data_IF_720379742270
#
_entry.id   IF_720379742270
#
_cell.length_a   1.000
_cell.length_b   1.000
_cell.length_c   1.000
_cell.angle_alpha   90.00
_cell.angle_beta   90.00
_cell.angle_gamma   90.00
#
_symmetry.space_group_name_H-M   'P 1'
#
loop_
_entity.id
_entity.type
_entity.pdbx_description
1 polymer ?
#
# COMPACT_ATOMS: atom_id res chain seq x y z
N UNK A 1 -46.39 2.91 24.49
CA UNK A 1 -45.50 2.80 24.52
C UNK A 1 -44.78 2.83 23.69
N UNK A 2 -44.81 3.30 22.56
CA UNK A 2 -44.08 2.98 21.10
C UNK A 2 -42.77 3.49 21.47
N UNK A 3 -41.31 2.75 21.78
CA UNK A 3 -40.35 3.46 21.37
C UNK A 3 -40.19 3.80 20.55
N UNK A 4 -39.95 5.27 20.20
CA UNK A 4 -39.49 6.30 18.78
C UNK A 4 -37.69 5.53 18.60
N UNK A 5 -37.63 5.50 17.21
CA UNK A 5 -36.49 4.84 16.88
C UNK A 5 -35.47 6.09 17.16
N UNK A 6 -34.12 5.44 18.11
CA UNK A 6 -33.06 6.24 18.52
C UNK A 6 -32.42 6.63 17.21
N UNK A 7 -32.34 8.06 16.39
CA UNK A 7 -31.36 8.12 15.51
C UNK A 7 -29.95 8.11 15.47
N UNK A 8 -29.58 6.93 14.96
CA UNK A 8 -28.42 6.72 14.76
C UNK A 8 -27.34 8.03 14.84
N UNK A 9 -26.84 8.69 16.16
CA UNK A 9 -25.64 9.03 15.65
C UNK A 9 -24.33 8.67 14.99
N UNK A 10 -24.36 9.19 13.44
CA UNK A 10 -22.93 9.03 13.01
C UNK A 10 -22.08 8.65 13.94
N UNK A 11 -21.66 7.41 13.93
CA UNK A 11 -20.44 6.81 14.61
C UNK A 11 -19.25 7.94 14.60
N UNK A 12 -18.48 8.55 13.61
CA UNK A 12 -17.56 9.49 13.15
C UNK A 12 -17.89 10.80 13.44
N UNK A 13 -16.93 11.58 13.65
CA UNK A 13 -16.83 13.25 14.01
C UNK A 13 -16.47 13.82 12.80
N UNK A 14 -16.86 13.19 11.51
CA UNK A 14 -16.21 13.82 10.34
C UNK A 14 -17.61 15.38 10.29
N UNK A 15 -16.97 16.17 9.58
CA UNK A 15 -17.99 16.97 9.14
C UNK A 15 -18.99 16.38 8.05
N UNK A 16 -20.13 17.26 7.27
CA UNK A 16 -20.91 16.75 6.65
C UNK A 16 -20.47 16.86 5.29
N UNK A 17 -19.47 17.27 4.94
CA UNK A 17 -18.83 17.74 3.24
C UNK A 17 -17.62 16.70 3.50
N UNK A 18 -17.26 16.78 4.67
CA UNK A 18 -16.13 15.80 4.32
C UNK A 18 -16.58 14.05 4.40
N UNK A 19 -18.09 13.68 5.26
CA UNK A 19 -18.71 12.55 5.06
C UNK A 19 -19.20 12.13 4.01
N UNK A 20 -19.50 13.51 3.26
CA UNK A 20 -20.02 13.22 1.72
C UNK A 20 -19.34 12.68 0.75
N UNK A 21 -18.30 13.54 0.79
CA UNK A 21 -17.34 13.37 -0.08
C UNK A 21 -16.26 11.75 -0.15
N UNK A 22 -15.77 11.01 1.48
CA UNK A 22 -15.80 10.25 1.65
C UNK A 22 -17.12 8.95 1.69
N UNK A 23 -18.02 9.33 1.40
CA UNK A 23 -19.23 8.13 0.88
C UNK A 23 -19.18 8.23 -0.15
N UNK A 24 -19.06 9.06 -0.85
CA UNK A 24 -19.13 8.60 -2.33
C UNK A 24 -17.91 8.45 -3.17
N UNK A 25 -16.83 8.34 -2.67
CA UNK A 25 -15.32 7.85 -3.20
C UNK A 25 -15.73 6.18 -2.50
N UNK A 26 -16.04 6.05 -1.49
CA UNK A 26 -15.67 4.66 -0.96
C UNK A 26 -17.21 3.74 -1.44
N UNK A 27 -18.16 4.65 -1.95
CA UNK A 27 -19.21 3.53 -3.42
C UNK A 27 -18.39 3.45 -4.63
N UNK A 28 -17.41 4.23 -4.85
CA UNK A 28 -16.76 4.07 -6.33
C UNK A 28 -15.73 3.01 -6.13
N UNK A 29 -15.42 3.01 -4.52
CA UNK A 29 -13.96 1.88 -4.54
C UNK A 29 -15.22 0.57 -4.36
N UNK A 30 -15.68 0.24 -3.61
CA UNK A 30 -16.81 -0.68 -3.43
C UNK A 30 -17.36 -1.26 -4.62
N UNK A 31 -17.66 -0.18 -5.53
CA UNK A 31 -18.14 -0.79 -6.82
C UNK A 31 -17.29 -1.62 -7.83
N UNK A 32 -15.75 -1.66 -7.44
CA UNK A 32 -15.20 -2.51 -7.98
C UNK A 32 -14.98 -4.16 -7.57
N UNK A 33 -15.36 -4.29 -6.61
CA UNK A 33 -15.72 -5.40 -6.24
C UNK A 33 -16.76 -6.39 -5.90
N UNK A 34 -17.21 -7.92 -6.29
CA UNK A 34 -18.28 -8.42 -6.48
C UNK A 34 -18.73 -8.15 -4.63
N UNK A 35 -17.70 -8.62 -3.87
CA UNK A 35 -17.66 -8.46 -2.41
C UNK A 35 -17.12 -7.16 -1.73
N UNK A 36 -18.67 -6.75 -1.16
CA UNK A 36 -17.93 -4.85 -0.49
C UNK A 36 -16.75 -5.07 0.62
N UNK A 37 -16.38 -6.11 1.33
CA UNK A 37 -15.65 -6.03 2.27
C UNK A 37 -14.09 -6.18 1.23
N UNK A 38 -13.71 -6.54 0.44
CA UNK A 38 -12.60 -6.76 -0.70
C UNK A 38 -11.95 -5.32 -1.12
N UNK A 39 -13.08 -4.35 -0.78
CA UNK A 39 -12.30 -3.03 -0.55
C UNK A 39 -11.87 -2.20 0.58
N UNK A 40 -11.35 -3.34 1.57
CA UNK A 40 -10.88 -2.43 2.67
C UNK A 40 -9.54 -2.09 2.72
N UNK A 41 -8.72 -2.35 1.79
CA UNK A 41 -7.85 -2.27 1.61
C UNK A 41 -6.91 -0.37 0.85
N UNK A 42 -7.61 -0.31 0.23
CA UNK A 42 -8.04 0.89 -0.60
C UNK A 42 -8.77 1.81 0.19
N UNK A 43 -10.07 1.41 0.61
CA UNK A 43 -10.77 1.94 1.70
C UNK A 43 -9.95 2.86 2.91
N UNK A 44 -8.73 2.06 3.53
CA UNK A 44 -7.63 2.19 4.30
C UNK A 44 -6.74 3.71 3.80
N UNK A 45 -6.64 3.62 2.53
CA UNK A 45 -5.91 4.18 1.73
C UNK A 45 -6.67 5.95 1.77
N UNK A 46 -8.03 5.56 0.90
CA UNK A 46 -8.86 6.97 1.19
C UNK A 46 -8.69 7.43 2.76
N UNK A 47 -8.97 6.89 3.61
CA UNK A 47 -9.11 7.50 5.07
C UNK A 47 -7.75 8.43 5.12
N UNK A 48 -6.20 7.62 4.99
CA UNK A 48 -5.58 8.25 5.05
C UNK A 48 -5.28 9.61 4.23
N UNK A 49 -5.87 9.59 2.81
CA UNK A 49 -6.32 10.79 1.74
C UNK A 49 -6.51 12.13 2.55
N UNK A 50 -7.49 11.55 3.46
CA UNK A 50 -8.39 13.11 4.34
C UNK A 50 -7.93 13.11 5.44
N UNK A 51 -7.30 11.98 6.46
CA UNK A 51 -6.91 12.13 7.58
C UNK A 51 -5.32 12.44 7.47
N UNK A 52 -4.69 11.91 7.02
CA UNK A 52 -3.38 11.88 7.15
C UNK A 52 -2.66 10.57 7.37
N UNK A 53 -3.77 9.45 8.03
CA UNK A 53 -3.42 8.31 8.79
C UNK A 53 -4.61 7.46 9.24
N UNK A 54 -4.65 6.49 9.64
CA UNK A 54 -5.89 5.34 9.65
C UNK A 54 -6.72 6.11 10.99
N UNK A 55 -7.24 6.92 11.31
CA UNK A 55 -7.91 7.72 11.98
C UNK A 55 -8.77 6.58 12.75
N UNK A 56 -9.00 6.87 14.22
CA UNK A 56 -10.44 6.31 14.69
C UNK A 56 -11.54 6.32 14.05
N UNK A 57 -11.79 7.67 13.71
CA UNK A 57 -13.38 7.90 12.79
C UNK A 57 -13.31 6.98 11.34
N UNK A 58 -12.13 6.86 10.46
CA UNK A 58 -11.46 6.25 9.48
C UNK A 58 -11.75 4.59 9.84
N UNK A 59 -11.75 4.22 10.56
CA UNK A 59 -11.51 2.90 11.30
C UNK A 59 -13.22 2.47 11.60
N UNK A 60 -14.14 3.73 12.21
CA UNK A 60 -15.52 3.60 12.03
C UNK A 60 -16.28 3.72 11.06
N UNK A 61 -15.73 4.76 10.19
CA UNK A 61 -16.58 4.71 8.74
C UNK A 61 -16.12 3.24 7.90
N UNK A 62 -14.83 2.98 7.69
CA UNK A 62 -15.04 1.85 7.01
C UNK A 62 -15.37 0.58 7.49
N UNK A 63 -15.88 0.41 8.61
CA UNK A 63 -16.21 -0.73 9.51
C UNK A 63 -17.61 -0.79 8.91
N UNK A 64 -18.62 0.63 9.27
CA UNK A 64 -19.70 1.06 9.09
C UNK A 64 -20.47 0.68 7.26
N UNK A 65 -19.29 1.05 6.28
CA UNK A 65 -19.18 1.41 5.00
C UNK A 65 -19.78 -0.29 3.98
N UNK A 66 -18.21 -1.16 5.29
CA UNK A 66 -18.46 -2.52 4.45
C UNK A 66 -18.97 -3.55 5.27
N UNK A 67 -20.26 -3.38 6.48
CA UNK A 67 -20.38 -4.73 7.27
C UNK A 67 -19.50 -5.00 8.27
N UNK A 68 -18.29 -4.65 8.66
CA UNK A 68 -17.32 -5.05 9.27
C UNK A 68 -17.59 -4.34 10.68
N UNK A 69 -16.42 -5.29 11.62
CA UNK A 69 -16.35 -4.43 12.92
C UNK A 69 -15.02 -3.56 12.91
N UNK A 70 -15.16 -2.95 13.76
CA UNK A 70 -13.83 -1.79 14.07
C UNK A 70 -12.76 -2.58 14.43
N UNK A 71 -13.20 -4.12 14.93
CA UNK A 71 -11.66 -4.83 15.41
C UNK A 71 -11.28 -5.43 14.23
N UNK A 72 -11.77 -6.02 13.31
CA UNK A 72 -11.78 -6.34 12.21
C UNK A 72 -10.76 -5.38 11.36
N UNK A 73 -11.49 -4.36 10.72
CA UNK A 73 -10.38 -3.02 10.22
C UNK A 73 -9.13 -3.08 10.92
N UNK A 74 -9.34 -2.94 12.29
CA UNK A 74 -8.28 -2.16 12.96
C UNK A 74 -7.23 -3.93 13.10
N UNK A 75 -7.42 -4.42 12.63
CA UNK A 75 -6.56 -5.68 12.38
C UNK A 75 -6.18 -5.73 11.40
N UNK A 76 -6.39 -5.77 10.58
CA UNK A 76 -6.07 -5.19 8.87
C UNK A 76 -4.96 -3.89 8.68
N UNK A 77 -5.45 -2.72 9.41
CA UNK A 77 -5.03 -1.69 9.89
C UNK A 77 -3.37 -1.51 10.23
N UNK A 78 -3.04 -2.70 11.65
CA UNK A 78 -2.25 -3.04 12.02
C UNK A 78 -1.47 -3.96 11.30
N UNK A 79 -1.87 -4.64 10.43
CA UNK A 79 -1.16 -5.98 9.60
C UNK A 79 -0.39 -5.34 8.69
N UNK A 80 -0.46 -4.42 7.96
CA UNK A 80 0.47 -4.07 6.71
C UNK A 80 0.73 -2.64 7.37
N UNK A 81 2.50 -2.32 6.66
CA UNK A 81 2.77 -1.59 7.43
C UNK A 81 2.81 0.09 6.91
N UNK A 82 2.03 -0.32 5.43
CA UNK A 82 1.53 1.40 4.51
C UNK A 82 0.53 1.85 5.19
N UNK A 83 -0.07 1.16 6.20
CA UNK A 83 -1.05 2.19 6.86
C UNK A 83 -0.92 2.76 8.18
N UNK A 84 -0.62 3.88 8.28
CA UNK A 84 -0.32 4.73 9.20
C UNK A 84 -1.22 4.68 10.27
N UNK A 85 -0.46 4.69 11.68
CA UNK A 85 -1.58 4.54 12.44
C UNK A 85 -1.75 5.88 13.57
N UNK A 86 -0.64 6.37 13.33
CA UNK A 86 -0.40 8.08 13.85
C UNK A 86 -0.23 8.84 13.17
N UNK A 87 -0.47 10.68 13.14
CA UNK A 87 -0.02 11.52 12.24
C UNK A 87 1.11 10.72 11.70
N UNK A 88 1.41 11.18 10.03
CA UNK A 88 2.76 11.21 9.56
C UNK A 88 2.61 12.52 8.98
N UNK A 89 4.02 12.83 8.64
CA UNK A 89 4.63 13.96 7.91
C UNK A 89 3.91 14.12 6.41
N UNK A 90 4.09 15.03 6.20
CA UNK A 90 3.72 15.19 4.54
C UNK A 90 4.36 14.67 3.49
N UNK A 91 5.51 13.90 4.04
CA UNK A 91 6.52 13.50 3.47
C UNK A 91 6.94 11.66 3.94
N UNK A 92 7.03 10.87 3.86
CA UNK A 92 7.35 9.44 4.32
C UNK A 92 8.64 9.13 3.58
N UNK A 93 9.89 9.40 4.35
CA UNK A 93 10.85 9.32 3.79
C UNK A 93 11.52 8.04 4.09
N UNK A 94 11.49 6.53 3.43
CA UNK A 94 11.68 5.18 3.76
C UNK A 94 13.24 5.21 3.23
N UNK A 95 13.90 4.64 4.18
CA UNK A 95 15.37 4.43 3.61
C UNK A 95 15.73 2.78 3.06
N UNK A 96 15.96 1.99 2.42
CA UNK A 96 15.62 0.61 2.57
C UNK A 96 17.14 0.03 2.81
N UNK A 97 16.84 -0.90 3.99
CA UNK A 97 18.10 -1.33 4.88
C UNK A 97 18.65 -2.65 4.51
N UNK A 98 17.79 -3.09 3.95
CA UNK A 98 18.01 -4.93 3.44
C UNK A 98 19.10 -5.01 2.79
N UNK A 99 19.40 -6.43 2.58
CA UNK A 99 21.01 -7.06 2.18
C UNK A 99 21.56 -6.07 1.45
N UNK A 100 21.00 -5.88 0.23
CA UNK A 100 22.04 -5.65 -0.75
C UNK A 100 22.23 -3.96 -0.60
N UNK A 101 21.26 -2.73 -0.22
CA UNK A 101 21.23 -1.71 -0.16
C UNK A 101 22.21 -1.87 1.23
N UNK A 102 22.09 -2.42 2.05
CA UNK A 102 22.64 -2.22 3.42
C UNK A 102 24.41 -2.06 3.00
N UNK A 103 24.74 -3.38 2.28
CA UNK A 103 25.90 -3.60 1.55
C UNK A 103 26.42 -2.58 0.92
N UNK A 104 25.39 -1.26 -0.12
CA UNK A 104 25.36 -0.17 -0.66
C UNK A 104 25.60 0.90 0.09
N UNK A 105 25.81 0.80 1.66
CA UNK A 105 25.52 1.72 2.84
C UNK A 105 24.23 2.29 2.65
N UNK A 106 23.19 1.58 2.66
CA UNK A 106 21.88 2.27 3.05
C UNK A 106 21.63 2.17 4.58
N UNK A 107 22.44 1.96 5.37
CA UNK A 107 22.59 1.90 7.38
C UNK A 107 23.13 3.44 7.07
N UNK A 108 24.05 3.66 6.51
CA UNK A 108 24.83 5.10 6.52
C UNK A 108 23.71 5.73 6.04
N UNK A 109 22.99 6.07 5.24
CA UNK A 109 21.90 6.98 4.35
C UNK A 109 21.12 6.79 5.39
N UNK A 110 20.66 6.03 6.33
CA UNK A 110 19.46 6.03 7.30
C UNK A 110 19.69 6.93 8.39
N UNK A 111 21.01 6.70 9.37
CA UNK A 111 21.48 7.06 9.95
C UNK A 111 22.28 8.53 10.00
N UNK A 112 22.66 8.63 9.36
CA UNK A 112 22.97 10.47 8.79
C UNK A 112 21.27 11.44 8.99
N UNK A 113 20.56 11.07 7.91
CA UNK A 113 19.02 11.23 7.96
C UNK A 113 18.33 11.32 8.99
N UNK A 114 18.76 10.20 10.29
CA UNK A 114 18.05 10.33 11.72
C UNK A 114 18.71 11.25 12.45
N UNK A 115 20.01 11.46 12.35
CA UNK A 115 20.69 12.61 13.07
C UNK A 115 20.63 13.86 12.15
N UNK A 116 20.61 14.19 11.01
CA UNK A 116 20.04 15.33 10.35
C UNK A 116 18.70 15.71 10.81
N UNK A 117 17.79 14.98 10.75
CA UNK A 117 16.23 15.09 10.87
C UNK A 117 15.84 15.62 12.73
N UNK A 118 17.06 14.83 13.42
CA UNK A 118 16.49 14.73 14.89
C UNK A 118 15.33 13.67 15.29
N UNK A 119 14.93 12.66 14.28
CA UNK A 119 13.88 11.78 14.67
C UNK A 119 14.66 10.06 14.11
N UNK A 120 14.14 8.86 15.11
CA UNK A 120 14.27 7.82 14.39
C UNK A 120 13.43 7.10 13.49
N UNK A 121 12.96 5.62 13.10
CA UNK A 121 12.03 4.97 12.62
C UNK A 121 10.96 5.14 13.17
N UNK A 122 9.62 5.18 12.26
CA UNK A 122 8.28 5.61 12.40
C UNK A 122 8.40 6.80 13.18
N UNK A 123 9.28 7.68 13.24
CA UNK A 123 8.88 9.34 14.10
C UNK A 123 8.89 10.41 13.38
N UNK A 124 7.92 11.48 13.80
CA UNK A 124 7.90 12.78 12.63
C UNK A 124 8.63 13.44 13.12
N UNK A 125 9.37 14.55 11.95
CA UNK A 125 9.72 16.24 12.54
C UNK A 125 9.16 16.73 13.51
N UNK A 126 9.22 17.70 14.31
CA UNK A 126 8.45 18.60 14.74
C UNK A 126 7.66 19.69 13.80
N UNK A 127 8.20 19.61 12.84
CA UNK A 127 7.11 20.70 11.87
C UNK A 127 6.34 20.05 10.80
N UNK A 128 6.08 18.92 11.39
CA UNK A 128 5.12 17.81 10.75
C UNK A 128 5.69 17.64 9.06
N UNK A 129 6.78 17.76 8.88
CA UNK A 129 7.19 17.67 7.15
C UNK A 129 7.63 16.00 6.59
N UNK A 130 8.28 15.44 7.60
CA UNK A 130 8.63 14.20 7.22
C UNK A 130 8.80 13.48 8.33
N UNK A 131 8.16 11.91 8.19
CA UNK A 131 8.37 10.79 8.56
C UNK A 131 9.56 9.92 8.40
N UNK A 132 10.37 9.64 8.95
CA UNK A 132 11.25 9.01 8.49
C UNK A 132 11.14 7.47 9.05
N UNK A 133 11.30 6.90 8.01
CA UNK A 133 11.07 4.96 8.38
C UNK A 133 12.66 3.87 7.94
N UNK A 134 13.09 3.02 8.69
CA UNK A 134 13.49 2.31 7.97
C UNK A 134 12.64 1.51 7.55
N UNK A 135 12.68 0.79 5.75
CA UNK A 135 12.03 -0.01 5.28
C UNK A 135 12.76 -0.71 4.70
N UNK A 136 11.88 -2.16 4.36
CA UNK A 136 12.44 -3.66 4.01
C UNK A 136 12.58 -3.68 2.60
N UNK A 137 13.25 -4.62 1.64
CA UNK A 137 13.43 -4.55 0.34
C UNK A 137 11.78 -3.81 -0.55
N UNK A 138 12.95 -2.66 -0.88
CA UNK A 138 11.84 -2.35 -2.11
C UNK A 138 12.11 -2.89 -3.77
N UNK A 139 12.58 -3.74 -3.62
CA UNK A 139 12.66 -3.97 -4.97
C UNK A 139 13.16 -3.37 -6.44
N UNK A 140 14.21 -2.49 -5.64
CA UNK A 140 15.24 -1.57 -6.83
C UNK A 140 16.52 -1.92 -6.46
N UNK A 141 16.85 -3.30 -6.48
CA UNK A 141 18.10 -3.44 -6.20
C UNK A 141 19.26 -3.07 -7.28
N UNK A 142 19.19 -2.99 -8.46
CA UNK A 142 19.94 -2.54 -9.47
C UNK A 142 19.98 -1.41 -9.34
N UNK A 143 19.53 -0.17 -8.20
CA UNK A 143 20.00 1.06 -8.13
C UNK A 143 20.12 1.78 -6.73
N UNK A 144 20.48 0.73 -6.05
CA UNK A 144 20.97 0.95 -4.47
C UNK A 144 21.93 1.61 -4.52
N UNK A 145 21.86 2.44 -3.06
CA UNK A 145 20.82 2.49 -2.23
C UNK A 145 19.95 3.36 -2.37
N UNK A 146 18.86 2.86 -2.30
CA UNK A 146 17.60 3.37 -2.60
C UNK A 146 16.90 4.43 -1.37
N UNK A 147 16.41 5.14 -1.31
CA UNK A 147 15.56 6.25 -0.58
C UNK A 147 14.13 6.23 -1.65
N UNK A 148 12.90 6.43 -0.65
CA UNK A 148 11.43 6.30 -1.37
C UNK A 148 10.71 7.33 -0.85
N UNK A 149 10.41 8.27 -1.33
CA UNK A 149 9.53 9.42 -0.53
C UNK A 149 7.72 9.31 -1.06
N UNK A 150 7.07 8.90 -0.21
CA UNK A 150 5.65 8.80 -0.85
C UNK A 150 5.37 7.56 -2.22
N UNK A 151 6.08 6.51 -2.12
CA UNK A 151 6.16 5.79 -3.29
C UNK A 151 6.78 6.18 -4.67
N UNK A 152 7.57 7.09 -4.42
CA UNK A 152 8.37 7.46 -4.91
C UNK A 152 10.08 7.40 -5.27
N UNK A 153 10.23 6.89 -6.17
CA UNK A 153 11.72 6.20 -6.30
C UNK A 153 13.17 7.53 -5.81
N UNK A 154 13.99 7.28 -5.25
CA UNK A 154 15.07 8.29 -5.23
C UNK A 154 16.54 7.00 -5.47
N UNK A 155 17.10 6.95 -6.42
CA UNK A 155 18.25 6.09 -6.36
C UNK A 155 19.71 6.23 -6.30
N UNK A 156 20.80 5.32 -6.35
CA UNK A 156 21.84 5.58 -6.07
C UNK A 156 22.15 6.90 -4.31
N UNK A 157 21.52 6.93 -3.65
CA UNK A 157 21.43 7.93 -2.96
C UNK A 157 22.72 7.57 -2.01
N UNK A 158 23.51 9.13 -1.36
CA UNK A 158 24.57 8.82 -0.64
C UNK A 158 24.03 9.51 1.09
N UNK A 159 24.40 9.91 1.98
CA UNK A 159 24.14 10.57 3.25
C UNK A 159 24.17 11.75 2.90
N UNK A 160 24.94 12.67 1.89
CA UNK A 160 24.59 13.75 1.53
C UNK A 160 23.67 13.84 0.78
N UNK A 161 23.31 13.39 -0.40
CA UNK A 161 22.20 13.38 -1.38
C UNK A 161 20.79 12.99 -0.92
N UNK A 162 20.75 12.17 -0.01
CA UNK A 162 19.82 12.28 1.08
C UNK A 162 19.34 13.18 2.17
N UNK A 163 19.95 14.16 3.02
CA UNK A 163 20.24 15.18 3.55
C UNK A 163 19.47 16.42 2.60
N UNK A 164 20.24 16.45 1.76
CA UNK A 164 19.56 17.32 0.89
C UNK A 164 18.74 17.35 0.14
N UNK A 165 18.07 16.14 0.24
CA UNK A 165 16.60 15.85 -0.35
C UNK A 165 15.81 16.19 0.79
N UNK A 166 15.87 15.85 2.07
CA UNK A 166 15.40 16.01 3.10
C UNK A 166 15.37 17.54 3.18
N UNK A 167 16.24 18.29 3.06
CA UNK A 167 15.76 20.11 3.40
C UNK A 167 15.04 20.38 2.42
N UNK A 168 15.22 20.08 0.83
CA UNK A 168 14.22 20.70 -0.35
C UNK A 168 12.77 20.17 -0.15
N UNK A 169 12.69 19.05 0.72
CA UNK A 169 11.08 18.30 0.61
C UNK A 169 10.63 19.52 2.30
N UNK A 170 11.64 19.92 3.34
CA UNK A 170 10.90 20.44 4.43
C UNK A 170 11.06 22.17 3.74
N UNK A 171 11.56 22.67 2.78
CA UNK A 171 11.83 23.89 2.42
C UNK A 171 10.54 24.30 1.08
N UNK A 172 9.68 22.86 0.80
CA UNK A 172 8.48 23.09 0.29
C UNK A 172 9.18 22.96 -1.46
N UNK A 173 9.81 22.71 -1.72
CA UNK A 173 10.57 21.90 -3.06
C UNK A 173 9.61 21.51 -4.10
N UNK A 174 9.32 21.60 -5.08
CA UNK A 174 8.98 20.48 -6.17
C UNK A 174 10.60 20.17 -6.56
N UNK A 175 10.30 18.40 -5.88
CA UNK A 175 11.39 17.60 -5.92
C UNK A 175 10.84 16.68 -6.99
N UNK A 176 11.92 15.87 -8.28
CA UNK A 176 11.70 15.21 -8.69
C UNK A 176 12.14 13.74 -8.05
N UNK A 177 11.13 12.74 -8.48
CA UNK A 177 12.03 11.36 -8.44
C UNK A 177 13.16 10.81 -9.34
N UNK A 178 14.41 10.01 -9.28
CA UNK A 178 14.83 9.84 -9.65
C UNK A 178 14.44 9.05 -11.30
N UNK A 179 13.42 7.93 -11.26
CA UNK A 179 12.31 7.78 -11.81
C UNK A 179 11.07 7.54 -11.64
N UNK A 180 10.25 8.23 -12.30
CA UNK A 180 8.66 8.60 -11.93
C UNK A 180 8.14 10.08 -12.31
N UNK A 181 6.98 10.64 -11.93
CA UNK A 181 6.46 11.61 -11.96
C UNK A 181 7.28 12.95 -11.75
N UNK A 182 7.13 14.16 -12.54
CA UNK A 182 7.77 15.22 -12.57
C UNK A 182 7.88 15.78 -11.25
N UNK A 183 7.90 15.19 -10.22
CA UNK A 183 7.38 15.85 -9.03
C UNK A 183 6.88 14.68 -7.98
N UNK A 184 7.16 14.74 -6.43
CA UNK A 184 7.11 14.24 -5.41
C UNK A 184 5.47 14.45 -5.44
N UNK A 185 4.29 14.22 -4.66
CA UNK A 185 3.11 14.50 -4.13
C UNK A 185 3.45 14.20 -2.42
N UNK A 186 2.40 14.83 -1.60
CA UNK A 186 2.05 15.01 -0.31
C UNK A 186 1.64 13.45 0.26
N UNK A 187 1.71 12.47 1.17
CA UNK A 187 1.18 11.52 1.66
C UNK A 187 -0.20 11.42 1.07
N UNK A 188 -0.94 12.47 1.38
CA UNK A 188 -2.36 12.40 1.39
C UNK A 188 -2.59 12.14 0.11
N UNK A 189 -1.93 13.28 -0.67
CA UNK A 189 -2.48 13.15 -2.53
C UNK A 189 -1.73 11.45 -2.94
N UNK A 190 -0.52 10.94 -2.63
CA UNK A 190 -0.15 9.37 -2.89
C UNK A 190 -1.57 8.89 -2.22
N UNK A 191 -1.74 8.59 -1.10
CA UNK A 191 -3.01 8.08 -0.37
C UNK A 191 -4.04 8.06 -1.48
N UNK A 192 -4.37 8.84 -1.60
CA UNK A 192 -5.73 8.75 -2.86
C UNK A 192 -5.21 8.30 -4.23
N UNK A 193 -4.35 8.68 -4.55
CA UNK A 193 -3.27 7.76 -5.67
C UNK A 193 -3.79 6.05 -5.52
N UNK A 194 -3.35 5.83 -4.30
CA UNK A 194 -3.22 4.39 -3.78
C UNK A 194 -4.41 3.95 -3.63
N UNK A 195 -5.63 4.53 -3.13
CA UNK A 195 -7.20 4.13 -3.37
C UNK A 195 -7.76 4.10 -4.77
N UNK A 196 -6.96 4.49 -5.94
CA UNK A 196 -7.36 3.94 -6.49
C UNK A 196 -8.23 5.07 -7.80
N UNK A 197 -7.85 6.63 -7.20
CA UNK A 197 -8.50 7.72 -7.79
C UNK A 197 -6.51 8.22 -8.39
N UNK A 198 -6.56 7.99 -9.74
CA UNK A 198 -5.61 8.23 -10.41
C UNK A 198 -5.75 9.49 -10.57
N UNK A 199 -4.52 10.26 -10.49
CA UNK A 199 -3.52 12.02 -10.75
C UNK A 199 -3.54 12.24 -12.25
N UNK A 200 -3.63 11.28 -13.24
CA UNK A 200 -3.04 11.37 -14.27
C UNK A 200 -1.78 11.25 -14.89
N UNK A 201 -0.89 10.71 -13.41
CA UNK A 201 0.63 11.12 -13.45
C UNK A 201 1.45 9.15 -13.95
N UNK A 202 0.80 8.07 -13.69
CA UNK A 202 1.32 7.22 -14.23
C UNK A 202 2.37 6.65 -15.21
N UNK A 203 2.31 7.57 -16.47
CA UNK A 203 2.72 7.17 -17.27
C UNK A 203 4.49 8.27 -17.31
N UNK A 204 4.07 8.83 -16.33
CA UNK A 204 5.75 9.84 -16.24
C UNK A 204 6.70 8.93 -16.10
N UNK A 205 7.97 9.71 -16.21
CA UNK A 205 9.09 8.73 -16.24
C UNK A 205 9.87 7.95 -16.80
N UNK A 206 10.95 7.05 -16.42
CA UNK A 206 11.18 5.94 -17.21
C UNK A 206 10.97 4.39 -16.35
N UNK A 207 10.57 3.76 -17.07
CA UNK A 207 9.93 2.80 -16.51
C UNK A 207 10.80 1.31 -16.12
N UNK A 208 11.75 1.29 -17.37
CA UNK A 208 13.41 0.54 -16.99
C UNK A 208 14.56 1.18 -17.61
N UNK A 209 15.41 1.89 -16.77
CA UNK A 209 16.59 2.53 -16.97
C UNK A 209 17.80 1.16 -17.11
N UNK A 210 18.88 2.46 -17.66
CA UNK A 210 20.28 1.59 -17.63
C UNK A 210 20.29 0.28 -17.16
N UNK A 211 20.59 0.39 -15.78
CA UNK A 211 20.81 -0.57 -14.71
C UNK A 211 20.05 -1.80 -15.59
N UNK A 212 18.67 -1.67 -15.33
CA UNK A 212 17.76 -2.93 -15.11
C UNK A 212 17.66 -3.13 -17.03
N UNK A 213 18.53 -2.53 -17.93
CA UNK A 213 18.27 -3.27 -19.09
C UNK A 213 19.40 -3.84 -19.50
N UNK A 214 20.98 -3.80 -18.83
CA UNK A 214 22.37 -3.85 -19.13
C UNK A 214 22.59 -5.16 -19.19
N UNK A 215 21.86 -5.87 -18.74
CA UNK A 215 22.03 -7.77 -19.31
C UNK A 215 21.48 -7.97 -20.72
N UNK A 216 20.00 -7.67 -20.79
CA UNK A 216 18.99 -7.59 -22.05
C UNK A 216 20.25 -6.82 -23.43
N UNK A 217 20.93 -5.98 -22.82
CA UNK A 217 21.94 -5.16 -23.86
C UNK A 217 22.89 -6.13 -24.51
N UNK A 218 23.64 -6.78 -22.88
CA UNK A 218 24.86 -7.64 -23.53
C UNK A 218 24.71 -8.32 -23.91
N UNK A 219 23.07 -9.91 -23.49
CA UNK A 219 22.69 -10.66 -24.20
C UNK A 219 22.21 -10.81 -25.78
N UNK A 220 21.78 -9.33 -26.23
CA UNK A 220 21.36 -8.99 -27.35
C UNK A 220 23.04 -9.12 -28.35
N UNK A 221 23.93 -8.10 -27.44
CA UNK A 221 25.77 -7.76 -28.23
C UNK A 221 25.85 -9.33 -28.73
N UNK A 222 26.01 -9.96 -27.37
CA UNK A 222 26.58 -11.57 -27.42
C UNK A 222 25.76 -12.66 -28.75
N UNK A 223 24.81 -12.37 -28.77
CA UNK A 223 23.71 -13.04 -29.66
C UNK A 223 24.16 -12.47 -31.16
N UNK A 224 24.47 -11.17 -31.26
CA UNK A 224 24.52 -10.78 -32.42
C UNK A 224 26.49 -10.71 -32.87
N UNK A 225 27.22 -11.58 -32.60
CA UNK A 225 28.23 -11.65 -32.47
C UNK A 225 28.34 -13.19 -32.23
N UNK A 226 27.81 -14.54 -31.72
CA UNK A 226 27.90 -15.55 -32.10
C UNK A 226 26.94 -16.10 -32.46
N UNK A 227 25.83 -15.20 -33.42
CA UNK A 227 24.71 -15.72 -34.43
C UNK A 227 23.47 -16.78 -33.82
N UNK A 228 23.76 -17.59 -32.48
CA UNK A 228 22.84 -17.76 -31.39
C UNK A 228 22.73 -16.83 -30.39
N UNK A 229 21.47 -16.08 -30.59
CA UNK A 229 21.01 -15.71 -29.16
C UNK A 229 19.93 -17.04 -27.93
N UNK A 230 20.52 -16.90 -27.19
CA UNK A 230 19.73 -17.68 -26.10
C UNK A 230 18.21 -17.91 -26.81
N UNK A 231 17.62 -18.98 -27.31
CA UNK A 231 16.30 -18.82 -27.79
C UNK A 231 15.20 -19.13 -26.62
N UNK A 232 14.97 -17.88 -26.06
CA UNK A 232 14.08 -18.32 -25.45
C UNK A 232 12.52 -17.97 -26.41
N UNK A 233 12.05 -19.12 -26.31
CA UNK A 233 10.82 -19.47 -27.12
C UNK A 233 10.26 -18.33 -26.68
N UNK A 234 9.12 -16.90 -27.73
CA UNK A 234 8.33 -16.60 -27.05
C UNK A 234 7.38 -17.22 -26.23
N UNK A 235 6.98 -17.02 -25.04
CA UNK A 235 5.60 -17.36 -24.75
C UNK A 235 4.02 -16.79 -25.91
N UNK A 236 3.82 -17.40 -26.28
CA UNK A 236 2.78 -16.94 -27.28
C UNK A 236 1.98 -15.64 -27.13
N UNK A 237 2.76 -14.43 -27.61
CA UNK A 237 2.38 -13.10 -27.53
C UNK A 237 1.27 -13.32 -28.42
N UNK A 238 -0.01 -13.32 -27.92
CA UNK A 238 -1.45 -12.87 -29.01
C UNK A 238 -1.01 -11.50 -28.97
N UNK A 239 -0.72 -11.34 -30.20
CA UNK A 239 -0.43 -10.01 -31.24
C UNK A 239 -1.69 -9.35 -30.73
N UNK A 240 -2.17 -8.35 -29.55
CA UNK A 240 -2.90 -7.17 -29.74
C UNK A 240 -1.88 -6.04 -30.34
N UNK A 241 -2.42 -5.61 -31.66
CA UNK A 241 -1.82 -4.94 -32.10
C UNK A 241 -2.53 -3.22 -31.32
N UNK A 242 -1.22 -2.23 -31.17
CA UNK A 242 -1.55 -0.94 -30.56
C UNK A 242 -2.36 -0.21 -31.59
N UNK A 243 -3.73 -0.46 -31.89
CA UNK A 243 -4.70 0.77 -32.14
C UNK A 243 -5.16 1.26 -30.78
N UNK A 244 -4.86 3.28 -30.82
CA UNK A 244 -5.30 3.55 -29.73
C UNK A 244 -6.45 4.10 -29.50
N UNK A 245 -7.40 2.81 -28.92
CA UNK A 245 -8.86 3.04 -28.57
C UNK A 245 -8.93 1.71 -27.33
N UNK A 246 -9.14 2.47 -26.10
CA UNK A 246 -9.43 1.38 -25.18
C UNK A 246 -10.28 1.09 -25.35
N UNK A 247 -10.60 0.23 -25.57
CA UNK A 247 -11.51 -1.03 -25.87
C UNK A 247 -11.56 -1.27 -24.42
N UNK A 248 -12.75 -1.15 -23.44
CA UNK A 248 -13.02 -1.83 -21.89
C UNK A 248 -12.68 -3.28 -22.22
N UNK A 249 -11.97 -3.49 -21.49
CA UNK A 249 -11.79 -5.38 -21.07
C UNK A 249 -11.98 -5.39 -20.37
N UNK A 250 -13.18 -5.68 -19.60
CA UNK A 250 -13.59 -6.20 -17.76
C UNK A 250 -12.50 -6.83 -17.61
N UNK A 251 -11.87 -6.36 -15.92
CA UNK A 251 -11.11 -7.78 -15.16
C UNK A 251 -11.39 -8.99 -15.07
N UNK A 252 -10.89 -9.84 -16.00
CA UNK A 252 -11.43 -11.23 -15.75
C UNK A 252 -10.01 -12.05 -14.53
N UNK A 253 -11.22 -12.36 -13.58
CA UNK A 253 -10.11 -13.31 -12.97
C UNK A 253 -9.57 -14.39 -13.87
N UNK A 254 -8.27 -14.79 -13.01
CA UNK A 254 -7.27 -15.91 -13.79
C UNK A 254 -7.80 -17.01 -13.69
N UNK A 255 -7.25 -17.54 -15.10
CA UNK A 255 -8.27 -18.82 -15.76
C UNK A 255 -7.85 -20.16 -14.52
N UNK A 256 -7.84 -21.45 -15.06
CA UNK A 256 -7.36 -22.31 -14.54
C UNK A 256 -6.21 -22.92 -14.36
N UNK A 257 -5.85 -22.75 -12.86
CA UNK A 257 -4.10 -22.65 -12.15
C UNK A 257 -4.05 -21.16 -11.58
N UNK A 258 -4.94 -20.45 -11.46
CA UNK A 258 -4.53 -19.48 -10.46
C UNK A 258 -4.71 -19.53 -9.29
N UNK A 259 -3.70 -19.44 -8.42
CA UNK A 259 -3.90 -19.42 -7.07
C UNK A 259 -5.46 -19.61 -6.34
N UNK A 260 -6.02 -18.99 -6.82
CA UNK A 260 -7.70 -19.36 -6.32
C UNK A 260 -8.66 -20.64 -6.02
N UNK A 261 -7.13 -21.63 -7.16
CA UNK A 261 -8.20 -23.27 -7.31
C UNK A 261 -6.93 -24.16 -6.70
N UNK A 262 -5.82 -23.75 -6.22
CA UNK A 262 -4.96 -24.80 -5.47
C UNK A 262 -5.49 -25.56 -4.54
N UNK A 263 -5.95 -26.88 -4.84
CA UNK A 263 -6.65 -27.81 -3.97
C UNK A 263 -5.28 -27.69 -2.44
N UNK A 264 -6.41 -27.79 -1.34
CA UNK A 264 -4.99 -27.66 -0.11
C UNK A 264 -4.65 -29.00 -0.01
N UNK A 265 -3.40 -28.95 0.46
CA UNK A 265 -2.12 -30.03 0.32
C UNK A 265 -2.18 -30.95 1.45
N UNK A 266 -2.76 -30.32 2.51
CA UNK A 266 -3.08 -30.92 3.78
C UNK A 266 -4.30 -30.49 4.29
N UNK A 267 -4.72 -31.67 5.30
CA UNK A 267 -6.21 -31.64 6.22
C UNK A 267 -6.26 -30.27 7.04
N UNK A 268 -5.02 -29.49 7.51
CA UNK A 268 -5.17 -28.31 8.23
C UNK A 268 -5.30 -27.05 7.09
N UNK A 269 -5.45 -27.23 6.08
CA UNK A 269 -5.34 -25.68 5.02
C UNK A 269 -6.84 -25.71 4.27
N UNK A 270 -8.15 -26.17 5.27
CA UNK A 270 -8.94 -25.62 4.89
C UNK A 270 -9.56 -24.29 5.98
N UNK A 271 -9.80 -23.36 6.20
CA UNK A 271 -10.79 -22.14 6.66
C UNK A 271 -12.09 -22.51 7.14
N UNK A 272 -12.27 -23.04 8.48
CA UNK A 272 -13.19 -23.65 9.04
C UNK A 272 -14.58 -22.77 8.02
N UNK A 273 -15.62 -23.67 6.96
CA UNK A 273 -16.88 -23.18 6.60
C UNK A 273 -17.83 -23.00 7.50
N UNK A 274 -18.45 -21.78 7.50
CA UNK A 274 -19.64 -21.23 8.31
C UNK A 274 -20.90 -22.31 7.51
N UNK A 275 -21.48 -22.96 8.41
CA UNK A 275 -22.39 -23.88 7.69
C UNK A 275 -23.56 -23.17 8.60
N UNK A 276 -25.22 -22.90 7.81
CA UNK A 276 -25.85 -22.04 7.90
C UNK A 276 -26.72 -22.58 9.50
N UNK A 277 -27.21 -22.21 10.31
CA UNK A 277 -28.15 -21.53 11.22
C UNK A 277 -28.52 -23.51 11.79
N UNK A 278 -28.12 -23.38 13.17
CA UNK A 278 -28.63 -24.44 14.50
C UNK A 278 -27.96 -23.92 15.60
N UNK A 279 -28.17 -23.57 16.59
CA UNK A 279 -27.73 -22.92 17.71
C UNK A 279 -27.42 -24.03 18.53
N UNK A 280 -27.00 -24.49 19.33
CA UNK A 280 -26.57 -25.27 20.68
C UNK A 280 -27.40 -24.44 21.95
N UNK A 281 -28.02 -25.06 22.59
CA UNK A 281 -28.47 -24.98 24.02
C UNK A 281 -27.81 -24.56 25.26
N UNK A 282 -27.53 -23.75 26.04
CA UNK A 282 -26.93 -23.80 27.40
C UNK A 282 -27.37 -24.63 27.97
N UNK A 283 -25.77 -25.79 28.35
CA UNK A 283 -26.38 -26.86 30.24
C UNK A 283 -26.37 -25.60 30.91
N UNK A 284 -27.36 -25.65 31.66
CA UNK A 284 -28.21 -25.10 33.02
C UNK A 284 -26.87 -25.33 34.25
N UNK A 285 -26.54 -25.14 34.81
CA UNK A 285 -25.60 -24.89 35.78
C UNK A 285 -26.44 -25.65 37.33
N UNK A 286 -25.32 -27.48 37.23
CA UNK A 286 -25.38 -27.87 38.27
C UNK A 286 -25.11 -27.42 39.92
N UNK A 287 -25.68 -27.67 40.93
CA UNK A 287 -25.73 -27.13 42.33
C UNK A 287 -24.99 -28.82 42.66
N UNK A 288 -24.10 -28.61 43.80
CA UNK A 288 -23.20 -29.69 44.91
C UNK A 288 -22.21 -29.00 45.31
N UNK A 289 -21.94 -28.59 46.85
CA UNK A 289 -22.87 -28.84 47.94
C UNK A 289 -22.13 -29.65 48.54
N UNK A 290 -21.37 -29.44 49.62
CA UNK A 290 -21.02 -30.13 50.43
C UNK A 290 -19.44 -31.11 51.04
N UNK A 291 -19.23 -31.32 52.19
CA UNK A 291 -18.42 -31.76 52.95
C UNK A 291 -17.27 -32.84 52.56
N UNK A 292 -15.91 -32.90 52.83
CA UNK A 292 -15.51 -32.65 53.82
C UNK A 292 -13.71 -32.64 54.17
#
# INVERSE_FOLDING_TARGET
>A
MTAEPTSARSATRYDADTLAALTADAATITARYPDPRSGLLPMLHLVQSVDGYVSRDGILFCAERLGLTPAEVSAVATFYTQYKRHPNGTYTVGVCTNTLCAVMGGDAVFDELSEHLGVGHDETTEDGAITLERVECNAACDYAPVVMVNWEFFDNQTPESATDLADRLRAGEQVAPTRGASSVCSFRQMSRVLAGFTDGRADEGVGAGEPTLAGLRLARAAAAVDGAAPSVEPAETTERAATGASAEVPPQTGGEQSSAEREPAAPGDESPGRSPSGGPANPEPEKGGSDD
#
